data_IF_428497007477
#
_entry.id   IF_428497007477
#
_cell.length_a   1.000
_cell.length_b   1.000
_cell.length_c   1.000
_cell.angle_alpha   90.00
_cell.angle_beta   90.00
_cell.angle_gamma   90.00
#
_symmetry.space_group_name_H-M   'P 1'
#
loop_
_entity.id
_entity.type
_entity.pdbx_description
1 polymer ?
#
# COMPACT_ATOMS: atom_id res chain seq x y z
N UNK A 1 -16.71 -7.27 3.41
CA UNK A 1 -15.72 -7.74 4.63
C UNK A 1 -14.31 -7.57 4.40
N UNK A 2 -14.05 -8.45 3.02
CA UNK A 2 -12.66 -7.63 2.38
C UNK A 2 -11.89 -5.79 2.62
N UNK A 3 -12.83 -5.51 2.26
CA UNK A 3 -12.49 -3.79 2.05
C UNK A 3 -11.83 -2.94 3.06
N UNK A 4 -12.92 -3.53 4.18
CA UNK A 4 -13.14 -3.51 5.73
C UNK A 4 -11.85 -3.47 6.45
N UNK A 5 -11.13 -5.00 5.95
CA UNK A 5 -9.86 -5.15 6.84
C UNK A 5 -9.13 -4.73 6.03
N UNK A 6 -8.48 -4.15 4.44
CA UNK A 6 -7.76 -2.86 3.95
C UNK A 6 -8.05 -1.73 4.83
N UNK A 7 -9.27 -1.25 4.66
CA UNK A 7 -9.52 0.21 5.20
C UNK A 7 -7.91 0.44 7.03
N UNK A 8 -8.42 -1.05 7.48
CA UNK A 8 -7.96 -1.06 8.88
C UNK A 8 -6.57 -1.28 8.67
N UNK A 9 -5.79 -1.90 7.83
CA UNK A 9 -4.43 -1.98 7.36
C UNK A 9 -4.15 -0.53 7.38
N UNK A 10 -4.78 0.16 6.34
CA UNK A 10 -4.27 1.91 6.22
C UNK A 10 -3.84 2.90 7.08
N UNK A 11 -5.46 2.18 7.64
CA UNK A 11 -5.49 3.33 9.06
C UNK A 11 -4.01 3.05 9.95
N UNK A 12 -4.14 1.47 10.45
CA UNK A 12 -2.22 1.26 11.37
C UNK A 12 -1.24 1.97 10.68
N UNK A 13 -1.10 1.86 9.34
CA UNK A 13 0.18 2.46 8.61
C UNK A 13 -0.24 4.21 8.82
N UNK A 14 -1.33 4.34 8.61
CA UNK A 14 -0.99 6.27 8.31
C UNK A 14 -0.62 6.56 10.40
N UNK A 15 -1.24 5.59 11.41
CA UNK A 15 -1.00 6.05 12.38
C UNK A 15 0.67 5.55 12.65
N UNK A 16 1.17 4.51 12.49
CA UNK A 16 2.82 4.67 13.12
C UNK A 16 3.85 5.49 11.98
N UNK A 17 3.08 6.10 10.79
CA UNK A 17 3.70 6.98 10.02
C UNK A 17 3.68 8.01 10.82
N UNK A 18 2.10 8.46 11.48
CA UNK A 18 2.37 9.96 12.26
C UNK A 18 3.33 9.42 13.60
N UNK A 19 3.51 8.30 14.47
CA UNK A 19 4.05 7.79 15.48
C UNK A 19 5.57 7.89 14.93
N UNK A 20 6.11 7.70 14.62
CA UNK A 20 7.45 7.90 13.62
C UNK A 20 8.00 9.30 13.43
N UNK A 21 6.71 9.99 12.36
CA UNK A 21 7.39 11.16 12.75
C UNK A 21 7.39 11.85 13.91
N UNK A 22 6.91 11.64 15.12
CA UNK A 22 6.46 12.78 16.44
C UNK A 22 7.70 12.34 17.40
N UNK A 23 8.11 11.29 16.43
CA UNK A 23 9.80 10.38 17.34
C UNK A 23 11.23 11.41 16.69
N UNK A 24 10.74 12.32 15.73
CA UNK A 24 11.76 13.28 15.38
C UNK A 24 13.14 13.14 15.49
N UNK A 25 13.39 11.58 14.78
CA UNK A 25 14.38 10.72 14.27
C UNK A 25 15.30 11.57 13.12
N UNK A 26 16.46 12.27 13.52
CA UNK A 26 17.39 13.11 12.75
C UNK A 26 17.61 11.96 11.73
N UNK A 27 17.38 12.96 10.44
CA UNK A 27 17.28 12.73 8.98
C UNK A 27 16.54 11.52 8.10
N UNK A 28 15.34 11.43 8.98
CA UNK A 28 14.38 10.65 8.60
C UNK A 28 12.73 11.61 8.83
N UNK A 29 12.62 11.75 6.92
CA UNK A 29 11.29 12.22 7.02
C UNK A 29 10.47 11.43 6.33
N UNK A 30 9.25 11.07 7.37
CA UNK A 30 8.06 10.48 7.24
C UNK A 30 6.73 10.87 6.62
N UNK A 31 7.01 11.11 5.37
CA UNK A 31 6.10 12.37 4.74
C UNK A 31 5.18 11.34 3.71
N UNK A 32 5.73 10.68 3.08
CA UNK A 32 5.03 9.44 2.52
C UNK A 32 4.35 8.43 2.99
N UNK A 33 3.52 7.70 2.23
CA UNK A 33 2.73 6.68 2.18
C UNK A 33 1.95 6.07 1.48
N UNK A 34 2.83 4.80 0.42
CA UNK A 34 3.12 3.99 -0.70
C UNK A 34 1.99 2.88 -0.45
N UNK A 35 0.45 3.10 -0.80
CA UNK A 35 -0.56 1.71 -0.42
C UNK A 35 -1.61 2.55 -1.19
N UNK A 36 -2.37 1.24 -1.28
CA UNK A 36 -3.36 1.01 -2.95
C UNK A 36 -2.78 0.71 -3.73
N UNK A 37 -3.53 -0.38 -4.56
CA UNK A 37 -2.88 -1.16 -5.21
C UNK A 37 -4.40 -1.04 -6.49
N UNK A 38 -4.34 -1.58 -7.83
CA UNK A 38 -6.19 -1.50 -8.19
C UNK A 38 -7.10 -1.91 -8.05
N UNK A 39 -6.93 -2.39 -6.94
CA UNK A 39 -8.48 -3.10 -6.16
C UNK A 39 -8.89 -2.15 -5.18
N UNK A 40 -8.17 -1.11 -4.45
CA UNK A 40 -8.29 -0.62 -3.21
C UNK A 40 -7.55 0.88 -3.42
N UNK A 41 -7.54 1.34 -4.46
CA UNK A 41 -6.67 2.35 -4.39
C UNK A 41 -7.62 3.85 -3.88
N UNK A 42 -8.78 3.64 -4.15
CA UNK A 42 -9.87 4.73 -3.66
C UNK A 42 -9.88 4.56 -2.01
N UNK A 43 -9.48 3.49 -1.74
CA UNK A 43 -9.60 3.77 -0.18
C UNK A 43 -8.67 4.19 0.15
N UNK A 44 -7.21 3.86 -0.37
CA UNK A 44 -5.97 4.33 0.05
C UNK A 44 -6.04 5.63 -0.05
N UNK A 45 -6.29 6.26 -0.80
CA UNK A 45 -6.63 7.87 -1.09
C UNK A 45 -7.34 8.53 0.14
N UNK A 46 -8.52 7.68 0.57
CA UNK A 46 -9.41 8.44 1.58
C UNK A 46 -8.66 8.51 2.79
N UNK A 47 -7.42 7.21 3.22
CA UNK A 47 -7.15 7.22 4.45
C UNK A 47 -5.82 7.76 4.38
N UNK A 48 -5.35 8.49 3.14
CA UNK A 48 -4.13 9.19 3.38
C UNK A 48 -2.75 8.80 2.55
N UNK A 49 -2.99 8.13 1.26
CA UNK A 49 -1.97 7.43 0.38
C UNK A 49 -1.50 8.68 0.05
N UNK A 50 0.15 8.72 -0.56
CA UNK A 50 0.41 9.72 -1.38
C UNK A 50 0.73 9.29 -2.23
N UNK A 51 0.80 7.64 -2.51
CA UNK A 51 1.45 7.27 -3.46
C UNK A 51 0.72 5.84 -3.91
N UNK A 52 -0.03 5.49 -4.58
CA UNK A 52 -0.66 4.24 -5.20
C UNK A 52 -0.01 3.49 -6.00
N UNK A 53 0.10 1.83 -6.47
CA UNK A 53 0.87 1.03 -7.11
C UNK A 53 -0.09 0.75 -8.19
N UNK A 54 -0.08 1.03 -9.05
CA UNK A 54 -1.52 0.65 -10.07
C UNK A 54 -1.35 -0.25 -10.90
N UNK A 55 -1.61 -1.62 -11.92
CA UNK A 55 -0.96 -2.27 -11.95
C UNK A 55 -1.79 -2.77 -13.17
N UNK A 56 -2.73 -3.75 -12.70
CA UNK A 56 -3.68 -4.63 -13.84
C UNK A 56 -4.58 -3.42 -14.52
N UNK A 57 -5.21 -2.39 -13.90
CA UNK A 57 -5.92 -1.09 -14.74
C UNK A 57 -5.26 -0.62 -15.66
N UNK A 58 -4.33 -0.46 -15.84
CA UNK A 58 -3.43 0.68 -16.48
C UNK A 58 -2.72 -0.63 -17.67
N UNK A 59 -2.48 -1.37 -17.28
CA UNK A 59 -1.60 -3.14 -18.27
C UNK A 59 -2.86 -4.27 -18.82
N UNK A 60 -3.41 -4.47 -18.13
CA UNK A 60 -4.32 -5.13 -18.13
C UNK A 60 -4.19 -6.51 -17.21
N UNK A 61 -4.40 -7.82 -17.43
CA UNK A 61 -4.29 -8.86 -16.27
C UNK A 61 -2.86 -9.65 -17.09
N UNK A 62 -2.18 -10.08 -15.78
CA UNK A 62 -0.81 -10.46 -16.25
C UNK A 62 -1.45 -12.13 -16.94
N UNK A 63 -0.21 -12.22 -18.06
CA UNK A 63 -0.21 -13.33 -18.98
C UNK A 63 -0.04 -14.53 -18.11
N UNK A 64 0.65 -14.69 -17.27
CA UNK A 64 1.30 -15.73 -16.18
C UNK A 64 0.62 -15.15 -14.54
N UNK A 65 0.56 -16.77 -14.48
CA UNK A 65 0.02 -16.78 -13.05
C UNK A 65 1.35 -16.55 -12.54
N UNK A 66 1.08 -15.76 -11.14
CA UNK A 66 1.86 -15.31 -9.76
C UNK A 66 3.06 -16.32 -9.90
N UNK A 67 2.61 -17.63 -9.48
CA UNK A 67 4.10 -18.72 -9.47
C UNK A 67 4.75 -18.72 -10.62
N UNK A 68 4.23 -18.01 -12.23
CA UNK A 68 5.66 -18.08 -12.95
C UNK A 68 6.60 -16.83 -12.64
N UNK A 69 6.24 -16.04 -11.33
CA UNK A 69 7.43 -14.84 -11.62
C UNK A 69 7.83 -15.39 -10.07
N UNK A 70 7.11 -15.78 -9.07
CA UNK A 70 7.61 -16.19 -7.79
C UNK A 70 7.50 -17.37 -7.27
N UNK A 71 8.65 -17.86 -7.23
CA UNK A 71 9.01 -19.41 -6.93
C UNK A 71 9.15 -19.36 -5.36
N UNK A 72 8.22 -19.70 -4.77
CA UNK A 72 8.10 -19.68 -3.12
C UNK A 72 8.72 -21.00 -2.96
N UNK A 73 9.22 -22.04 -3.95
CA UNK A 73 9.84 -23.05 -3.66
C UNK A 73 10.92 -23.17 -3.78
N UNK A 74 11.64 -22.01 -4.30
CA UNK A 74 13.16 -22.02 -4.22
C UNK A 74 14.26 -22.02 -2.92
#
# INVERSE_FOLDING_TARGET
>A
MMLKKVRKCFRLLKDIQLQIKDLQIENVAMTELSMGMSGDLEIAIEEGATIVRVGTDIFGKRLYPDSYYWNENQ
#
